data_IF_939214099543
#
_entry.id   IF_939214099543
#
_cell.length_a   1.000
_cell.length_b   1.000
_cell.length_c   1.000
_cell.angle_alpha   90.00
_cell.angle_beta   90.00
_cell.angle_gamma   90.00
#
_symmetry.space_group_name_H-M   'P 1'
#
loop_
_entity.id
_entity.type
_entity.pdbx_description
1 polymer ?
#
# COMPACT_ATOMS: atom_id res chain seq x y z
N UNK A 1 -12.52 -12.30 0.38
CA UNK A 1 -11.74 -12.25 1.47
C UNK A 1 -11.76 -13.48 2.35
N UNK A 2 -10.86 -14.04 2.86
CA UNK A 2 -10.95 -15.06 3.74
C UNK A 2 -11.81 -14.53 4.94
N UNK A 3 -12.17 -15.60 5.71
CA UNK A 3 -13.63 -15.53 6.51
C UNK A 3 -12.85 -14.95 8.36
N UNK A 4 -11.81 -16.12 8.45
CA UNK A 4 -11.05 -15.11 9.61
C UNK A 4 -10.47 -14.25 9.48
N UNK A 5 -10.06 -13.78 8.68
CA UNK A 5 -9.46 -12.22 8.48
C UNK A 5 -10.74 -11.06 8.60
N UNK A 6 -11.56 -11.60 7.92
CA UNK A 6 -13.21 -11.03 7.94
C UNK A 6 -13.91 -10.61 9.30
N UNK A 7 -13.79 -12.00 10.39
CA UNK A 7 -14.05 -11.93 10.97
C UNK A 7 -13.39 -11.27 12.40
N UNK A 8 -11.93 -11.31 12.14
CA UNK A 8 -11.02 -10.59 12.80
C UNK A 8 -11.45 -8.71 12.75
N UNK A 9 -11.42 -7.97 11.37
CA UNK A 9 -11.72 -6.81 11.31
C UNK A 9 -13.15 -6.84 11.56
N UNK A 10 -14.14 -7.53 12.03
CA UNK A 10 -15.44 -6.75 12.62
C UNK A 10 -15.03 -6.56 13.87
N UNK A 11 -14.41 -7.67 14.60
CA UNK A 11 -13.85 -7.43 15.75
C UNK A 11 -13.00 -6.00 16.16
N UNK A 12 -12.47 -6.23 15.62
CA UNK A 12 -11.62 -4.32 15.76
C UNK A 12 -12.40 -4.01 15.15
N UNK A 13 -13.19 -3.41 14.04
CA UNK A 13 -13.94 -2.22 13.76
C UNK A 13 -15.81 -2.86 14.09
N UNK A 14 -16.06 -2.65 14.69
CA UNK A 14 -17.61 -3.16 15.25
C UNK A 14 -18.55 -2.24 14.71
N UNK A 15 -18.67 -0.90 14.34
CA UNK A 15 -19.53 0.29 13.96
C UNK A 15 -18.91 0.15 12.59
N UNK A 16 -20.23 0.63 11.99
CA UNK A 16 -19.35 1.00 10.10
C UNK A 16 -19.33 2.57 10.49
N UNK A 17 -19.27 3.40 11.41
CA UNK A 17 -19.11 4.74 11.71
C UNK A 17 -17.90 4.75 12.82
N UNK A 18 -16.98 5.04 12.79
CA UNK A 18 -16.25 4.85 13.95
C UNK A 18 -16.76 6.01 15.01
N UNK A 19 -16.75 5.52 16.53
CA UNK A 19 -16.92 6.24 17.75
C UNK A 19 -15.89 7.02 17.67
N UNK A 20 -14.87 6.97 17.17
CA UNK A 20 -13.74 7.93 17.17
C UNK A 20 -12.70 7.06 16.49
N UNK A 21 -11.63 8.38 15.65
CA UNK A 21 -10.47 7.84 14.88
C UNK A 21 -9.38 7.11 15.61
N UNK A 22 -9.43 6.34 16.32
CA UNK A 22 -8.50 5.89 17.25
C UNK A 22 -8.28 4.36 17.38
N UNK A 23 -9.27 3.79 16.07
CA UNK A 23 -9.06 2.70 15.36
C UNK A 23 -7.66 2.31 14.12
N UNK A 24 -7.08 1.33 14.51
CA UNK A 24 -5.78 1.19 13.21
C UNK A 24 -6.03 -0.36 13.18
N UNK A 25 -5.80 -0.33 12.43
CA UNK A 25 -5.34 -2.14 11.68
C UNK A 25 -4.71 -1.81 10.95
N UNK A 26 -3.61 -2.68 11.00
CA UNK A 26 -2.42 -3.19 9.92
C UNK A 26 -2.50 -3.80 8.62
N UNK A 27 -2.06 -3.06 7.89
CA UNK A 27 -2.63 -3.61 6.12
C UNK A 27 -1.88 -4.67 6.24
N UNK A 28 -0.93 -5.13 6.68
CA UNK A 28 -0.19 -6.54 6.44
C UNK A 28 0.48 -7.13 7.80
N UNK A 29 0.83 -8.47 7.85
CA UNK A 29 1.03 -8.83 9.23
C UNK A 29 3.00 -8.32 8.95
N UNK A 30 3.38 -7.52 8.52
CA UNK A 30 4.91 -7.06 9.34
C UNK A 30 4.72 -5.39 9.05
N UNK A 31 3.64 -5.22 9.86
CA UNK A 31 3.43 -3.66 9.65
C UNK A 31 4.78 -2.23 9.55
N UNK A 32 5.98 -2.68 10.46
CA UNK A 32 7.11 -2.00 10.41
C UNK A 32 8.61 -2.27 9.92
N UNK A 33 7.83 -3.24 8.47
CA UNK A 33 8.81 -4.15 8.05
C UNK A 33 8.28 -3.50 6.18
N UNK A 34 9.57 -2.85 5.75
CA UNK A 34 9.03 -2.72 3.89
C UNK A 34 9.20 -4.27 3.86
N UNK A 35 8.33 -5.25 3.07
CA UNK A 35 9.14 -6.73 2.61
C UNK A 35 7.75 -6.58 1.44
N UNK A 36 7.86 -8.57 0.68
CA UNK A 36 6.64 -9.08 -0.02
C UNK A 36 5.94 -9.49 0.88
N UNK A 37 5.73 -9.19 2.53
CA UNK A 37 3.75 -9.77 3.21
C UNK A 37 2.63 -9.39 2.88
N UNK A 38 3.20 -7.88 2.29
CA UNK A 38 1.56 -7.17 1.58
C UNK A 38 1.30 -8.07 0.52
N UNK A 39 1.70 -8.61 -0.17
CA UNK A 39 1.52 -9.81 -1.59
C UNK A 39 1.05 -10.59 -0.72
N UNK A 40 1.54 -11.18 -0.12
CA UNK A 40 1.35 -12.86 0.37
C UNK A 40 0.31 -12.60 1.04
N UNK A 41 -0.42 -11.74 1.62
CA UNK A 41 -1.08 -11.54 2.58
C UNK A 41 -2.88 -11.39 1.71
N UNK A 42 -2.84 -10.11 0.48
CA UNK A 42 -3.35 -10.20 -0.23
C UNK A 42 -3.99 -11.49 -1.30
N UNK A 43 -2.91 -11.89 -1.66
CA UNK A 43 -3.03 -13.82 -2.68
C UNK A 43 -3.88 -14.21 -1.77
N UNK A 44 -3.31 -14.12 -0.45
CA UNK A 44 -4.05 -15.28 0.81
C UNK A 44 -5.59 -14.26 1.09
N UNK A 45 -6.42 -13.88 0.34
CA UNK A 45 -7.65 -12.74 0.68
C UNK A 45 -7.34 -12.28 1.43
N UNK A 46 -6.31 -11.44 2.67
CA UNK A 46 -6.15 -10.82 3.33
C UNK A 46 -5.74 -9.31 2.96
N UNK A 47 -6.36 -8.92 2.40
CA UNK A 47 -6.46 -7.63 1.62
C UNK A 47 -7.25 -6.48 2.76
N UNK A 48 -6.36 -5.46 2.79
CA UNK A 48 -7.53 -4.45 4.18
C UNK A 48 -8.36 -3.59 3.39
N UNK A 49 -8.07 -3.06 2.48
CA UNK A 49 -8.84 -2.65 1.35
C UNK A 49 -9.64 -3.23 0.09
N UNK A 50 -10.38 -3.03 -0.67
CA UNK A 50 -11.02 -3.45 -1.88
C UNK A 50 -10.08 -3.28 -2.83
N UNK A 51 -9.48 -2.42 -3.45
CA UNK A 51 -8.28 -2.19 -4.29
C UNK A 51 -7.20 -3.84 -4.28
N UNK A 52 -6.55 -3.90 -2.59
CA UNK A 52 -6.16 -4.64 -2.53
C UNK A 52 -6.06 -5.81 -2.89
N UNK A 53 -7.62 -6.58 -2.91
CA UNK A 53 -8.41 -7.53 -3.09
C UNK A 53 -8.66 -7.23 -4.70
N UNK A 54 -8.68 -6.54 -5.07
CA UNK A 54 -9.19 -6.73 -6.86
C UNK A 54 -7.47 -6.78 -7.40
N UNK A 55 -6.46 -6.15 -7.57
CA UNK A 55 -5.27 -6.22 -7.75
C UNK A 55 -5.12 -7.70 -7.55
N UNK A 56 -4.63 -8.51 -6.86
CA UNK A 56 -4.65 -10.04 -6.40
C UNK A 56 -5.48 -11.14 -7.43
N UNK A 57 -6.82 -10.46 -8.12
CA UNK A 57 -7.62 -11.37 -8.36
C UNK A 57 -8.04 -10.91 -9.80
N UNK A 58 -7.56 -9.31 -10.56
CA UNK A 58 -7.56 -8.91 -11.55
C UNK A 58 -6.55 -9.27 -12.36
N UNK A 59 -7.04 -10.15 -13.65
CA UNK A 59 -6.23 -10.78 -14.77
C UNK A 59 -4.92 -9.57 -15.19
N UNK A 60 -5.10 -9.04 -15.29
CA UNK A 60 -3.59 -7.70 -15.57
C UNK A 60 -2.41 -8.12 -14.57
N UNK A 61 -2.99 -7.59 -13.42
CA UNK A 61 -2.08 -7.47 -12.24
C UNK A 61 -1.78 -8.94 -11.27
N UNK A 62 -2.65 -9.72 -10.98
CA UNK A 62 -2.86 -10.85 -10.58
C UNK A 62 -0.79 -11.84 -10.67
N UNK A 63 -0.67 -11.89 -12.18
CA UNK A 63 0.27 -12.31 -12.51
C UNK A 63 1.88 -11.54 -11.42
N UNK A 64 1.66 -10.57 -11.48
CA UNK A 64 2.81 -9.59 -11.21
C UNK A 64 2.30 -9.53 -9.65
N UNK A 65 1.63 -9.86 -9.13
CA UNK A 65 1.07 -9.59 -7.25
C UNK A 65 1.83 -11.03 -6.91
N UNK A 66 1.28 -12.44 -7.77
CA UNK A 66 1.99 -13.52 -7.57
C UNK A 66 3.15 -13.27 -7.34
N UNK A 67 4.24 -12.67 -8.69
CA UNK A 67 5.54 -12.93 -8.01
C UNK A 67 5.89 -11.72 -7.42
N UNK A 68 5.44 -11.06 -7.09
CA UNK A 68 6.10 -10.26 -5.81
C UNK A 68 5.88 -10.72 -4.32
N UNK A 69 5.04 -11.57 -4.01
CA UNK A 69 4.70 -12.69 -3.33
C UNK A 69 5.67 -13.65 -3.22
N UNK A 70 6.35 -14.38 -4.03
CA UNK A 70 7.64 -14.98 -4.15
C UNK A 70 8.77 -15.06 -4.42
N UNK A 71 8.95 -13.94 -5.11
CA UNK A 71 10.50 -13.30 -4.89
C UNK A 71 10.21 -11.97 -4.28
N UNK A 72 11.16 -11.50 -3.44
CA UNK A 72 11.04 -9.99 -3.00
C UNK A 72 12.49 -9.13 -3.67
N UNK A 73 13.40 -10.36 -4.23
CA UNK A 73 13.99 -9.05 -5.06
C UNK A 73 13.43 -8.71 -6.27
N UNK A 74 12.79 -9.55 -6.60
CA UNK A 74 11.85 -8.68 -8.01
C UNK A 74 11.05 -7.87 -7.57
N UNK A 75 10.24 -7.78 -6.59
CA UNK A 75 9.37 -6.61 -5.81
C UNK A 75 10.28 -5.26 -5.78
N UNK A 76 11.58 -5.75 -4.94
CA UNK A 76 12.15 -4.65 -4.68
C UNK A 76 13.28 -3.86 -6.12
N UNK A 77 13.06 -5.08 -7.02
CA UNK A 77 13.48 -3.79 -8.19
C UNK A 77 12.41 -3.29 -8.85
N UNK A 78 11.16 -4.14 -9.03
CA UNK A 78 10.58 -3.23 -9.51
C UNK A 78 9.99 -2.13 -9.16
N UNK A 79 9.60 -1.84 -7.14
CA UNK A 79 9.32 -0.94 -6.49
C UNK A 79 10.85 -0.04 -6.54
N UNK A 80 12.07 0.10 -7.09
CA UNK A 80 12.71 1.11 -7.03
C UNK A 80 12.54 2.09 -8.38
N UNK A 81 12.41 1.38 -9.20
CA UNK A 81 12.31 1.80 -10.28
C UNK A 81 10.98 2.54 -10.74
N UNK A 82 9.75 2.38 -10.00
CA UNK A 82 8.61 2.86 -9.89
C UNK A 82 8.51 3.76 -9.44
N UNK A 83 9.54 4.35 -8.40
CA UNK A 83 9.24 5.17 -7.09
C UNK A 83 10.17 6.32 -7.76
N UNK A 84 11.28 5.78 -8.55
CA UNK A 84 12.10 6.69 -8.89
C UNK A 84 11.43 7.59 -10.48
N UNK A 85 10.86 6.48 -11.21
CA UNK A 85 9.77 7.31 -12.25
C UNK A 85 8.52 8.36 -11.37
N UNK A 86 7.84 7.66 -10.22
CA UNK A 86 7.25 8.75 -9.75
C UNK A 86 7.54 9.82 -9.38
N UNK A 87 8.69 10.09 -8.34
CA UNK A 87 9.22 10.68 -7.93
C UNK A 87 10.02 12.56 -8.87
N UNK A 88 9.95 11.86 -10.39
CA UNK A 88 10.37 12.54 -11.40
C UNK A 88 9.27 13.15 -12.15
N UNK A 89 8.16 12.66 -11.81
CA UNK A 89 7.28 13.09 -12.66
C UNK A 89 6.51 14.44 -12.39
N UNK A 90 6.31 15.21 -13.36
CA UNK A 90 5.91 16.75 -13.10
C UNK A 90 7.02 17.47 -11.92
N UNK A 91 7.79 17.55 -11.44
CA UNK A 91 8.44 17.92 -10.98
C UNK A 91 8.77 19.80 -11.36
N UNK A 92 9.28 20.67 -10.16
CA UNK A 92 9.31 21.95 -11.14
C UNK A 92 11.14 21.68 -11.29
N UNK A 93 11.45 22.15 -12.11
CA UNK A 93 12.88 22.65 -12.41
C UNK A 93 13.58 23.66 -13.07
N UNK A 94 14.78 24.23 -13.10
CA UNK A 94 15.53 25.65 -13.19
C UNK A 94 14.87 26.48 -12.11
N UNK A 95 14.14 27.14 -13.28
CA UNK A 95 13.42 28.62 -12.27
C UNK A 95 12.01 28.55 -11.80
N UNK A 96 11.37 27.38 -12.14
CA UNK A 96 10.46 27.23 -11.66
C UNK A 96 9.94 26.52 -10.35
N UNK A 97 8.70 27.58 -9.66
CA UNK A 97 8.74 27.56 -8.22
C UNK A 97 9.48 28.33 -7.64
N UNK A 98 10.04 27.82 -5.87
CA UNK A 98 10.86 28.32 -5.21
C UNK A 98 11.23 27.47 -4.10
N UNK A 99 12.27 27.56 -3.43
CA UNK A 99 12.86 27.00 -2.48
C UNK A 99 12.44 27.30 -1.11
N UNK A 100 11.24 26.59 -0.60
CA UNK A 100 10.57 27.22 0.53
C UNK A 100 11.78 27.07 1.91
N UNK A 101 11.80 28.11 2.67
CA UNK A 101 12.73 28.47 3.84
C UNK A 101 11.56 27.46 5.20
N UNK A 102 10.09 27.72 4.95
CA UNK A 102 9.19 26.55 5.42
C UNK A 102 8.15 25.66 4.94
N UNK A 103 8.07 24.42 5.12
CA UNK A 103 7.41 23.86 3.87
C UNK A 103 5.89 24.23 3.78
N UNK A 104 5.16 24.45 4.93
CA UNK A 104 3.81 24.70 5.53
C UNK A 104 3.62 26.19 4.60
N UNK A 105 4.36 27.21 4.19
CA UNK A 105 3.71 28.28 3.75
C UNK A 105 4.77 28.78 2.37
N UNK A 106 4.45 29.20 1.42
CA UNK A 106 5.19 30.21 0.37
C UNK A 106 6.13 31.13 1.04
N UNK A 107 7.13 31.24 0.32
CA UNK A 107 7.98 33.06 0.83
C UNK A 107 7.80 33.64 0.70
#
# INVERSE_FOLDING_TARGET
MDWRFKTALRLACPTEIPLTNLTVVPIDMTPTIFDNHYYRDIMMGRGLFGIDSDISTDPRTAPFVMRFAVDQNYFFDSFKSAFVKLSSSNVLTNMQGEVRRKCNQRN
#
